data_IF_350672751569
#
_entry.id   IF_350672751569
#
_cell.length_a   1.000
_cell.length_b   1.000
_cell.length_c   1.000
_cell.angle_alpha   90.00
_cell.angle_beta   90.00
_cell.angle_gamma   90.00
#
_symmetry.space_group_name_H-M   'P 1'
#
loop_
_entity.id
_entity.type
_entity.pdbx_description
1 polymer ?
#
# COMPACT_ATOMS: atom_id res chain seq x y z
N UNK A 1 -0.77 2.69 33.64
CA UNK A 1 -1.47 2.07 32.66
C UNK A 1 -1.74 3.56 31.31
N UNK A 2 -2.21 3.47 30.38
CA UNK A 2 -2.13 3.76 29.63
C UNK A 2 -3.23 4.40 28.63
N UNK A 3 -3.93 5.60 28.21
CA UNK A 3 -5.00 5.00 27.36
C UNK A 3 -5.10 5.14 26.54
N UNK A 4 -5.85 4.11 25.54
CA UNK A 4 -5.33 4.71 23.92
C UNK A 4 -6.10 5.54 23.34
N UNK A 5 -5.57 6.57 22.66
CA UNK A 5 -6.00 7.90 22.26
C UNK A 5 -6.99 7.48 21.10
N UNK A 6 -6.89 6.14 20.48
CA UNK A 6 -8.16 5.87 19.71
C UNK A 6 -9.62 5.36 20.11
N UNK A 7 -9.62 5.03 21.24
CA UNK A 7 -11.21 4.45 22.04
C UNK A 7 -10.91 4.40 23.08
N UNK A 8 -10.28 5.31 24.10
CA UNK A 8 -10.24 5.68 25.32
C UNK A 8 -10.10 4.70 26.43
N UNK A 9 -9.92 3.26 25.62
CA UNK A 9 -9.58 2.11 26.61
C UNK A 9 -8.50 2.07 27.12
N UNK A 10 -7.89 1.57 28.30
CA UNK A 10 -7.30 1.63 29.35
C UNK A 10 -5.89 0.33 28.82
N UNK A 11 -4.49 0.03 28.39
CA UNK A 11 -4.01 -0.21 27.92
C UNK A 11 -2.77 -0.72 28.73
N UNK A 12 -2.41 -2.00 28.83
CA UNK A 12 -1.25 -2.25 29.65
C UNK A 12 0.04 -1.11 29.35
N UNK A 13 1.23 -1.39 30.15
CA UNK A 13 2.36 -0.45 29.57
C UNK A 13 3.31 -1.40 28.86
N UNK A 14 3.82 -0.54 27.59
CA UNK A 14 4.46 -1.21 27.15
C UNK A 14 3.95 -1.94 25.50
N UNK A 15 2.60 -1.94 25.63
CA UNK A 15 1.72 -2.61 24.44
C UNK A 15 1.84 -2.01 23.50
N UNK A 16 2.22 -2.73 21.99
CA UNK A 16 2.48 -1.58 20.89
C UNK A 16 1.12 -1.61 20.59
N UNK A 17 -0.26 -2.27 20.82
CA UNK A 17 -1.17 -2.03 20.14
C UNK A 17 -2.50 -2.10 21.23
N UNK A 18 -3.75 -1.60 20.62
CA UNK A 18 -4.66 -1.54 21.93
C UNK A 18 -5.40 -2.86 21.70
N UNK A 19 -5.38 -3.93 22.93
CA UNK A 19 -6.36 -4.99 22.50
C UNK A 19 -7.90 -4.57 22.63
N UNK A 20 -8.39 -3.68 22.68
CA UNK A 20 -9.57 -3.15 22.85
C UNK A 20 -9.98 -2.70 21.18
N UNK A 21 -9.66 -2.14 20.70
CA UNK A 21 -9.17 -1.93 18.66
C UNK A 21 -8.62 -1.78 18.04
N UNK A 22 -7.26 -2.22 18.20
CA UNK A 22 -5.93 -2.64 17.29
C UNK A 22 -5.44 -1.18 17.25
N UNK A 23 -5.99 -0.51 17.46
CA UNK A 23 -4.99 1.00 17.21
C UNK A 23 -3.56 0.84 17.65
N UNK A 24 -2.64 1.19 16.64
CA UNK A 24 -1.45 1.35 16.92
C UNK A 24 -1.06 2.39 18.49
N UNK A 25 -0.17 2.03 19.12
CA UNK A 25 -0.27 3.18 20.34
C UNK A 25 1.16 3.48 20.19
N UNK A 26 2.16 2.68 20.35
CA UNK A 26 3.02 3.09 19.36
C UNK A 26 3.58 3.92 18.18
N UNK A 27 3.00 5.44 18.06
CA UNK A 27 3.63 6.09 16.74
C UNK A 27 4.05 5.91 16.28
N UNK A 28 4.05 4.51 15.53
CA UNK A 28 4.68 4.50 14.06
C UNK A 28 4.10 5.44 13.31
N UNK A 29 5.00 6.77 12.83
CA UNK A 29 4.82 7.56 12.11
C UNK A 29 3.95 6.55 11.03
N UNK A 30 3.14 6.57 10.89
CA UNK A 30 2.12 6.93 9.53
C UNK A 30 2.65 7.89 8.84
N UNK A 31 3.68 7.67 8.04
CA UNK A 31 4.35 8.53 6.89
C UNK A 31 3.23 8.24 5.91
N UNK A 32 1.50 8.34 6.26
CA UNK A 32 1.25 8.26 5.19
C UNK A 32 1.71 7.82 3.62
N UNK A 33 1.95 7.09 3.19
CA UNK A 33 2.74 6.63 1.55
C UNK A 33 1.72 7.78 1.18
N UNK A 34 1.98 8.27 0.46
CA UNK A 34 1.14 9.91 0.06
C UNK A 34 0.96 8.88 -1.12
N UNK A 35 -0.16 8.69 -1.11
CA UNK A 35 -0.80 7.91 -2.21
C UNK A 35 -0.83 8.53 -3.42
N UNK A 36 0.25 8.73 -4.35
CA UNK A 36 0.38 9.76 -5.29
C UNK A 36 0.04 9.28 -6.23
N UNK A 37 -1.59 9.76 -6.57
CA UNK A 37 -2.15 9.79 -7.94
C UNK A 37 -1.90 10.46 -9.15
N UNK A 38 -0.55 10.00 -9.66
CA UNK A 38 0.29 10.90 -11.23
C UNK A 38 -1.15 10.59 -12.31
N UNK A 39 -1.34 11.63 -13.00
CA UNK A 39 -1.89 11.79 -13.92
C UNK A 39 -0.77 11.06 -15.09
N UNK A 40 -1.27 9.89 -15.75
CA UNK A 40 -0.14 9.42 -17.08
C UNK A 40 -1.19 9.19 -18.01
N UNK A 41 -0.18 9.64 -19.30
CA UNK A 41 -1.26 9.55 -20.66
C UNK A 41 -0.45 8.08 -21.11
N UNK A 42 -1.20 6.88 -21.35
CA UNK A 42 -0.74 6.26 -22.44
C UNK A 42 -1.58 5.84 -23.45
N UNK A 43 -0.43 5.70 -24.22
CA UNK A 43 -0.48 5.49 -25.94
C UNK A 43 -0.58 4.07 -26.84
N UNK A 44 -1.70 3.50 -26.95
CA UNK A 44 -1.98 2.39 -27.75
C UNK A 44 -1.37 2.24 -28.72
N UNK A 45 -0.25 1.61 -29.55
CA UNK A 45 -0.62 1.21 -30.38
C UNK A 45 -0.09 0.03 -31.09
N UNK A 46 -1.08 -0.42 -32.35
CA UNK A 46 -0.78 -1.67 -32.92
C UNK A 46 0.09 -1.22 -34.13
N UNK A 47 0.93 -2.65 -34.04
CA UNK A 47 2.16 -2.47 -35.00
C UNK A 47 1.48 -3.21 -36.40
N UNK A 48 1.15 -3.12 -37.72
CA UNK A 48 0.51 -3.90 -38.73
C UNK A 48 1.61 -5.24 -38.59
N UNK A 49 0.94 -6.30 -38.26
CA UNK A 49 2.08 -7.21 -38.83
C UNK A 49 2.33 -7.41 -37.02
N UNK A 50 2.58 -7.18 -35.88
CA UNK A 50 3.13 -7.66 -34.60
C UNK A 50 2.91 -9.03 -34.29
N UNK A 51 1.68 -9.66 -34.61
CA UNK A 51 1.39 -11.12 -34.33
C UNK A 51 2.42 -12.11 -34.75
N UNK A 52 2.55 -12.06 -36.08
CA UNK A 52 3.83 -12.55 -36.77
C UNK A 52 4.84 -12.44 -36.27
N UNK A 53 5.87 -11.17 -36.21
CA UNK A 53 6.62 -10.90 -35.63
C UNK A 53 7.22 -11.24 -33.52
N UNK A 54 5.99 -11.38 -33.13
CA UNK A 54 6.29 -11.87 -31.54
C UNK A 54 6.35 -13.08 -31.69
N UNK A 55 5.88 -13.98 -32.17
CA UNK A 55 6.06 -15.09 -32.32
C UNK A 55 7.37 -15.79 -32.31
N UNK A 56 8.02 -14.85 -33.64
CA UNK A 56 9.42 -15.59 -33.88
C UNK A 56 10.33 -14.95 -33.04
N UNK A 57 10.29 -14.06 -31.82
CA UNK A 57 10.91 -13.35 -31.12
C UNK A 57 10.90 -14.06 -29.64
N UNK A 58 9.96 -15.50 -29.62
CA UNK A 58 10.65 -16.00 -28.63
C UNK A 58 11.87 -17.11 -28.44
N UNK A 59 12.37 -16.77 -27.32
CA UNK A 59 13.57 -17.29 -26.88
C UNK A 59 13.63 -18.84 -26.43
N UNK A 60 12.69 -19.47 -26.37
CA UNK A 60 12.16 -20.95 -25.85
C UNK A 60 12.96 -22.28 -26.66
#
# INVERSE_FOLDING_TARGET
MAVCPSCGAGTPSGAAFCPTCGSSLTGSPDTARVEERRVVSVLFVDLVGFTERSDRADPE
#
